data_IF_194500791935
#
_entry.id   IF_194500791935
#
_cell.length_a   1.000
_cell.length_b   1.000
_cell.length_c   1.000
_cell.angle_alpha   90.00
_cell.angle_beta   90.00
_cell.angle_gamma   90.00
#
_symmetry.space_group_name_H-M   'P 1'
#
loop_
_entity.id
_entity.type
_entity.pdbx_description
1 polymer ?
#
# COMPACT_ATOMS: atom_id res chain seq x y z
N UNK A 1 2.64 -6.58 -9.44
CA UNK A 1 1.83 -5.39 -9.13
C UNK A 1 1.11 -5.44 -7.69
N UNK A 2 1.83 -5.67 -6.65
CA UNK A 2 1.74 -5.61 -5.26
C UNK A 2 2.40 -4.30 -4.38
N UNK A 3 1.22 -4.28 -3.42
CA UNK A 3 1.54 -2.76 -2.33
C UNK A 3 1.73 -3.41 -0.75
N UNK A 4 2.60 -3.20 -0.44
CA UNK A 4 3.44 -3.92 1.21
C UNK A 4 2.71 -2.96 2.26
N UNK A 5 1.90 -3.04 2.81
CA UNK A 5 1.39 -2.58 4.19
C UNK A 5 3.00 -3.33 5.66
N UNK A 6 3.41 -2.55 6.25
CA UNK A 6 4.28 -3.53 7.37
C UNK A 6 3.08 -2.67 8.48
N UNK A 7 3.54 -3.60 9.11
CA UNK A 7 2.84 -3.39 10.78
C UNK A 7 3.78 -3.84 11.76
N UNK A 8 4.44 -3.47 12.58
CA UNK A 8 5.14 -3.52 13.74
C UNK A 8 4.23 -4.71 15.02
N UNK A 9 5.11 -5.97 14.96
CA UNK A 9 4.55 -7.23 16.43
C UNK A 9 5.94 -6.51 16.91
N UNK A 10 6.26 -6.97 18.53
CA UNK A 10 6.81 -6.74 19.33
C UNK A 10 8.49 -7.53 19.18
N UNK A 11 8.52 -7.75 17.99
CA UNK A 11 9.75 -9.26 17.84
C UNK A 11 9.68 -9.20 15.92
N UNK A 12 9.07 -8.58 15.58
CA UNK A 12 9.67 -8.68 13.84
C UNK A 12 8.46 -8.07 13.05
N UNK A 13 8.51 -7.35 12.17
CA UNK A 13 8.12 -6.63 10.86
C UNK A 13 6.60 -8.29 10.49
N UNK A 14 5.80 -7.13 10.25
CA UNK A 14 4.68 -8.20 9.88
C UNK A 14 3.93 -7.43 8.20
N UNK A 15 4.11 -8.17 6.86
CA UNK A 15 3.78 -7.95 6.20
C UNK A 15 2.22 -8.41 5.32
N UNK A 16 1.74 -7.39 5.23
CA UNK A 16 0.24 -7.59 4.86
C UNK A 16 0.29 -7.02 2.88
N UNK A 17 -0.36 -7.83 2.48
CA UNK A 17 -0.35 -7.51 1.11
C UNK A 17 -1.69 -7.38 -0.01
N UNK A 18 -1.76 -6.29 -0.25
CA UNK A 18 -3.09 -5.98 -0.76
C UNK A 18 -3.44 -6.52 -2.21
N UNK A 19 -4.98 -6.66 -2.76
CA UNK A 19 -5.24 -7.45 -4.10
C UNK A 19 -6.46 -7.49 -4.40
N UNK A 20 -6.75 -7.26 -5.73
CA UNK A 20 -8.27 -7.29 -6.33
C UNK A 20 -8.42 -8.78 -6.38
N UNK A 21 -9.67 -8.78 -6.78
CA UNK A 21 -10.74 -10.65 -6.53
C UNK A 21 -9.87 -11.31 -7.52
N UNK A 22 -9.38 -10.38 -9.11
CA UNK A 22 -9.14 -10.87 -10.40
C UNK A 22 -6.96 -11.33 -9.21
N UNK A 23 -6.64 -10.43 -9.09
CA UNK A 23 -5.90 -10.93 -8.41
C UNK A 23 -5.73 -12.03 -6.97
N UNK A 24 -6.75 -12.54 -6.39
CA UNK A 24 -6.79 -13.28 -5.79
C UNK A 24 -5.71 -14.70 -5.50
N UNK A 25 -5.38 -15.44 -6.27
CA UNK A 25 -4.10 -16.20 -6.92
C UNK A 25 -3.02 -15.74 -6.91
N UNK A 26 -2.33 -14.51 -7.35
CA UNK A 26 -1.32 -14.12 -7.46
C UNK A 26 0.12 -14.37 -6.36
N UNK A 27 0.96 -14.91 -7.04
CA UNK A 27 2.17 -15.75 -6.26
C UNK A 27 2.29 -14.61 -5.26
N UNK A 28 2.80 -13.15 -5.25
CA UNK A 28 3.65 -12.65 -4.51
C UNK A 28 2.66 -12.64 -2.81
N UNK A 29 1.62 -12.99 -2.38
CA UNK A 29 0.33 -13.27 -2.06
C UNK A 29 1.21 -14.32 -0.68
N UNK A 30 1.71 -15.29 -1.17
CA UNK A 30 2.21 -16.70 -0.65
C UNK A 30 3.12 -16.27 0.14
N UNK A 31 4.10 -14.91 0.09
CA UNK A 31 5.07 -14.44 0.61
C UNK A 31 4.66 -13.39 1.63
N UNK A 32 3.30 -12.98 1.84
CA UNK A 32 2.91 -12.25 2.59
C UNK A 32 1.60 -12.42 3.96
N UNK A 33 2.12 -12.00 5.25
CA UNK A 33 1.83 -12.60 6.23
C UNK A 33 0.15 -12.72 6.58
N UNK A 34 -0.35 -11.07 6.14
CA UNK A 34 -1.85 -10.92 5.93
C UNK A 34 -1.71 -10.74 4.83
N UNK A 35 -3.35 -10.80 4.32
CA UNK A 35 -3.64 -10.46 3.18
C UNK A 35 -5.42 -9.77 2.82
N UNK A 36 -5.17 -8.23 2.14
CA UNK A 36 -6.83 -7.57 2.16
C UNK A 36 -7.14 -7.38 0.82
N UNK A 37 -8.30 -7.76 0.71
CA UNK A 37 -9.32 -7.69 -0.57
C UNK A 37 -9.25 -5.89 -0.70
N UNK A 38 -9.18 -5.76 -1.91
CA UNK A 38 -8.99 -4.25 -1.91
C UNK A 38 -10.89 -3.82 -2.81
N UNK A 39 -11.34 -4.74 -3.32
CA UNK A 39 -12.81 -4.99 -4.04
C UNK A 39 -12.77 -5.55 -5.52
N UNK A 40 -14.15 -5.75 -5.80
CA UNK A 40 -14.20 -6.10 -7.22
C UNK A 40 -13.15 -5.35 -8.59
N UNK A 41 -12.64 -6.28 -9.71
CA UNK A 41 -11.67 -5.87 -10.41
C UNK A 41 -12.35 -5.35 -11.68
N UNK A 42 -12.82 -3.59 -11.18
CA UNK A 42 -13.37 -2.65 -12.08
C UNK A 42 -12.31 -2.13 -12.43
N UNK A 43 -10.67 -2.12 -12.35
CA UNK A 43 -9.26 -1.63 -13.27
C UNK A 43 -8.20 -1.13 -12.53
N UNK A 44 -7.10 -1.47 -13.04
CA UNK A 44 -6.25 -1.04 -12.59
C UNK A 44 -6.20 0.84 -11.66
N UNK A 45 -7.00 1.03 -11.77
CA UNK A 45 -7.51 2.15 -10.67
C UNK A 45 -8.01 1.85 -9.47
N UNK A 46 -8.25 0.79 -8.94
CA UNK A 46 -8.33 0.07 -8.04
C UNK A 46 -7.11 0.62 -7.16
N UNK A 47 -6.35 0.00 -7.36
CA UNK A 47 -4.82 -0.29 -6.70
C UNK A 47 -4.47 1.15 -6.62
N UNK A 48 -4.78 2.49 -7.80
CA UNK A 48 -4.35 4.21 -7.47
C UNK A 48 -5.81 4.83 -6.80
N UNK A 49 -6.49 3.92 -5.99
CA UNK A 49 -7.71 4.42 -4.70
C UNK A 49 -6.47 4.83 -3.79
N UNK A 50 -6.16 6.02 -3.30
CA UNK A 50 -5.68 6.21 -1.76
C UNK A 50 -6.48 6.01 -0.99
N UNK A 51 -7.53 6.51 -1.31
CA UNK A 51 -8.80 6.62 -0.01
C UNK A 51 -8.82 4.87 0.55
N UNK A 52 -8.92 4.06 -0.30
CA UNK A 52 -9.23 2.67 -0.11
C UNK A 52 -7.86 2.39 0.66
N UNK A 53 -6.97 2.30 0.22
CA UNK A 53 -5.68 2.34 0.83
C UNK A 53 -5.36 2.35 2.14
N UNK A 54 -5.86 3.78 2.20
CA UNK A 54 -5.66 4.89 4.00
C UNK A 54 -6.64 3.99 4.70
N UNK A 55 -7.62 3.33 3.82
CA UNK A 55 -8.74 3.03 4.97
C UNK A 55 -8.39 1.60 5.15
N UNK A 56 -7.96 0.55 4.64
CA UNK A 56 -7.50 -0.40 4.58
C UNK A 56 -5.62 -0.44 5.84
N UNK A 57 -5.04 0.73 5.76
CA UNK A 57 -3.72 0.67 6.43
C UNK A 57 -4.28 0.76 7.84
N UNK A 58 -5.23 1.64 7.82
CA UNK A 58 -6.07 2.28 9.43
C UNK A 58 -6.79 0.94 10.03
N UNK A 59 -7.63 0.10 9.31
CA UNK A 59 -8.48 -0.79 10.04
C UNK A 59 -7.64 -2.25 10.37
N UNK A 60 -6.10 -2.41 9.54
CA UNK A 60 -5.22 -2.99 10.05
C UNK A 60 -4.14 -2.72 11.14
N UNK A 61 -4.17 -1.28 11.02
CA UNK A 61 -2.78 -0.58 12.06
C UNK A 61 -1.69 -0.86 11.63
N UNK A 62 -1.33 -0.68 10.06
CA UNK A 62 -0.20 -0.23 9.62
C UNK A 62 0.63 0.69 9.96
N UNK A 63 1.78 0.70 9.89
CA UNK A 63 2.60 1.78 10.83
C UNK A 63 3.30 2.18 9.53
N UNK A 64 3.52 1.24 8.21
CA UNK A 64 4.27 2.01 6.87
C UNK A 64 3.74 1.03 5.86
N UNK A 65 4.05 1.99 4.46
CA UNK A 65 3.68 1.42 3.36
C UNK A 65 4.95 1.48 2.33
N UNK A 66 5.64 0.52 2.01
CA UNK A 66 5.96 0.25 0.39
C UNK A 66 4.96 0.01 -0.62
N UNK A 67 5.15 0.90 -1.27
CA UNK A 67 4.33 0.97 -3.24
C UNK A 67 5.80 -0.07 -3.74
N UNK A 68 5.30 -0.72 -4.30
CA UNK A 68 6.47 -1.24 -5.29
C UNK A 68 6.53 -0.36 -6.80
N UNK A 69 7.86 -0.10 -7.52
CA UNK A 69 7.32 0.70 -8.55
C UNK A 69 6.51 0.63 -9.30
N UNK A 70 6.54 2.32 -9.74
CA UNK A 70 4.97 2.64 -10.47
C UNK A 70 4.13 2.89 -9.50
N UNK A 71 2.88 3.01 -10.45
CA UNK A 71 1.61 3.44 -9.41
C UNK A 71 1.71 4.81 -8.26
N UNK A 72 1.70 4.20 -7.75
CA UNK A 72 1.63 5.47 -6.11
C UNK A 72 3.15 5.99 -5.69
N UNK A 73 4.33 5.44 -6.36
CA UNK A 73 5.40 5.48 -5.76
C UNK A 73 5.79 6.51 -6.21
N UNK A 74 5.45 7.58 -6.89
CA UNK A 74 5.86 8.71 -7.59
C UNK A 74 4.39 10.13 -6.84
N UNK A 75 3.42 9.26 -6.69
CA UNK A 75 2.34 10.36 -6.45
C UNK A 75 2.49 11.17 -5.33
N UNK A 76 2.38 12.00 -5.03
CA UNK A 76 2.84 13.33 -4.06
C UNK A 76 1.63 13.26 -3.01
N UNK A 77 0.06 13.43 -3.87
CA UNK A 77 -0.95 13.14 -2.91
C UNK A 77 -1.18 12.05 -2.20
N UNK A 78 -0.40 10.53 -2.72
CA UNK A 78 -0.28 9.49 -1.94
C UNK A 78 0.50 9.66 -0.49
N UNK A 79 1.56 9.96 -1.18
CA UNK A 79 2.93 10.53 0.38
C UNK A 79 2.38 11.52 1.32
N UNK A 80 1.88 12.69 1.07
CA UNK A 80 1.01 13.58 1.84
C UNK A 80 -0.34 12.88 3.01
N UNK A 81 -1.01 11.88 1.97
CA UNK A 81 -2.02 11.40 2.47
C UNK A 81 -1.74 10.67 3.97
N UNK A 82 -0.48 9.47 3.22
CA UNK A 82 0.03 9.22 4.43
C UNK A 82 0.29 9.62 5.39
N UNK A 83 1.46 10.87 5.22
CA UNK A 83 1.56 11.71 6.62
C UNK A 83 0.99 11.84 7.20
N UNK A 84 -0.35 12.67 6.73
CA UNK A 84 -2.01 13.36 7.31
C UNK A 84 -2.51 12.08 7.78
N UNK A 85 -2.16 10.79 7.95
CA UNK A 85 -3.04 9.48 8.40
C UNK A 85 -2.06 9.32 9.24
N UNK A 86 -0.60 9.98 9.89
CA UNK A 86 0.38 9.04 10.10
C UNK A 86 1.21 7.95 10.39
N UNK A 87 1.15 7.33 9.13
CA UNK A 87 1.25 6.46 8.08
C UNK A 87 3.27 6.43 7.18
N UNK A 88 4.35 5.82 7.74
CA UNK A 88 5.29 5.92 7.17
C UNK A 88 5.09 5.80 5.84
N UNK A 89 5.76 6.28 4.83
CA UNK A 89 6.04 5.92 3.25
C UNK A 89 7.52 5.22 3.21
N UNK A 90 7.36 4.23 2.82
CA UNK A 90 8.93 3.93 2.91
C UNK A 90 9.06 3.98 0.89
N UNK A 91 9.79 4.15 0.23
CA UNK A 91 10.33 4.54 -1.06
C UNK A 91 10.98 5.85 -1.31
N UNK A 92 11.66 5.90 -2.36
CA UNK A 92 12.46 7.26 -2.70
C UNK A 92 11.33 8.55 -3.26
N UNK A 93 11.11 9.27 -2.26
CA UNK A 93 10.74 10.80 -2.75
C UNK A 93 11.24 11.47 -3.99
N UNK A 94 10.90 11.26 -4.73
CA UNK A 94 11.29 12.17 -6.19
C UNK A 94 10.50 13.72 -5.44
N UNK A 95 11.04 13.93 -4.77
CA UNK A 95 10.74 15.84 -4.60
C UNK A 95 10.78 16.22 -5.75
N UNK A 96 9.84 16.68 -6.64
CA UNK A 96 9.45 17.41 -7.51
C UNK A 96 10.53 18.99 -7.41
N UNK A 97 11.31 19.11 -8.15
CA UNK A 97 11.63 20.53 -8.03
C UNK A 97 10.60 21.49 -8.37
N UNK A 98 9.98 22.31 -7.30
CA UNK A 98 8.78 23.17 -7.73
C UNK A 98 9.87 24.16 -8.95
N UNK A 99 8.96 24.32 -10.35
CA UNK A 99 9.47 25.02 -10.98
C UNK A 99 8.90 25.90 -10.93
#
# INVERSE_FOLDING_TARGET
MHTELQKHVKIGICALGIYLDADKRSLNLNFMDETANIGEAVSKRSYLNIANILKIAKDYGVDAVHPDYGFLSENFNFVSALESAEIIFIGLLVKGIKN
#
